data_IF_146332291548
#
_entry.id   IF_146332291548
#
_cell.length_a   1.000
_cell.length_b   1.000
_cell.length_c   1.000
_cell.angle_alpha   90.00
_cell.angle_beta   90.00
_cell.angle_gamma   90.00
#
_symmetry.space_group_name_H-M   'P 1'
#
loop_
_entity.id
_entity.type
_entity.pdbx_description
1 polymer ?
#
# COMPACT_ATOMS: atom_id res chain seq x y z
N UNK A 1 -16.44 -14.83 6.07
CA UNK A 1 -15.25 -13.74 5.00
C UNK A 1 -16.00 -12.41 5.56
N UNK A 2 -15.14 -11.32 5.80
CA UNK A 2 -15.31 -9.85 6.10
C UNK A 2 -16.23 -9.03 4.43
N UNK A 3 -17.15 -8.46 4.86
CA UNK A 3 -17.24 -8.20 3.74
C UNK A 3 -16.43 -6.44 3.35
N UNK A 4 -15.61 -6.87 2.09
CA UNK A 4 -15.04 -5.13 2.46
C UNK A 4 -16.02 -4.19 2.56
N UNK A 5 -15.46 -2.83 3.13
CA UNK A 5 -16.02 -1.92 3.74
C UNK A 5 -16.53 -1.30 2.59
N UNK A 6 -15.83 -0.80 1.43
CA UNK A 6 -16.12 -0.41 0.04
C UNK A 6 -15.26 -1.24 -0.93
N UNK A 7 -15.68 -0.92 -2.21
CA UNK A 7 -15.38 -2.20 -3.39
C UNK A 7 -13.61 -0.85 -3.94
N UNK A 8 -13.00 -1.82 -4.76
CA UNK A 8 -12.03 -1.32 -5.40
C UNK A 8 -12.01 -0.08 -6.51
N UNK A 9 -13.26 0.04 -7.23
CA UNK A 9 -13.98 0.90 -8.14
C UNK A 9 -13.61 2.16 -7.63
N UNK A 10 -14.21 2.12 -6.51
CA UNK A 10 -14.65 3.36 -5.43
C UNK A 10 -13.13 4.13 -4.83
N UNK A 11 -12.23 3.15 -4.74
CA UNK A 11 -10.41 3.99 -4.40
C UNK A 11 -10.39 4.15 -5.98
N UNK A 12 -10.70 3.75 -6.57
CA UNK A 12 -9.90 4.13 -8.17
C UNK A 12 -10.87 5.21 -8.38
N UNK A 13 -12.07 5.49 -8.31
CA UNK A 13 -12.68 7.04 -8.62
C UNK A 13 -11.83 8.28 -7.40
N UNK A 14 -11.72 7.83 -6.34
CA UNK A 14 -10.79 8.14 -5.03
C UNK A 14 -9.31 8.78 -5.51
N UNK A 15 -8.79 7.98 -6.31
CA UNK A 15 -7.47 8.37 -7.12
C UNK A 15 -7.14 9.40 -8.18
N UNK A 16 -8.57 9.67 -9.45
CA UNK A 16 -8.82 10.26 -9.90
C UNK A 16 -9.30 11.76 -9.92
N UNK A 17 -9.60 12.01 -8.39
CA UNK A 17 -9.85 12.94 -7.89
C UNK A 17 -11.68 13.07 -8.11
N UNK A 18 -12.19 12.07 -8.16
CA UNK A 18 -13.92 12.01 -8.27
C UNK A 18 -14.16 11.47 -6.90
N UNK A 19 -15.24 11.93 -6.34
CA UNK A 19 -16.65 11.66 -5.75
C UNK A 19 -16.46 9.88 -5.32
N UNK A 20 -16.48 9.18 -4.39
CA UNK A 20 -16.23 7.78 -4.39
C UNK A 20 -17.77 7.12 -4.32
N UNK A 21 -18.59 7.99 -3.82
CA UNK A 21 -20.12 7.73 -3.00
C UNK A 21 -19.84 7.20 -2.22
N UNK A 22 -19.26 7.06 -1.16
CA UNK A 22 -18.77 6.38 0.17
C UNK A 22 -17.80 7.30 0.87
N UNK A 23 -17.71 7.63 1.96
CA UNK A 23 -16.95 8.06 2.76
C UNK A 23 -15.64 7.09 3.19
N UNK A 24 -15.10 7.39 2.17
CA UNK A 24 -13.40 6.69 2.30
C UNK A 24 -12.37 7.29 2.16
N UNK A 25 -12.36 8.82 1.64
CA UNK A 25 -11.15 9.71 1.72
C UNK A 25 -11.35 10.51 2.84
N UNK A 26 -10.10 11.04 3.58
CA UNK A 26 -9.79 11.57 4.61
C UNK A 26 -9.81 13.13 4.08
N UNK A 27 -10.47 14.53 4.51
CA UNK A 27 -10.04 15.74 3.74
C UNK A 27 -9.13 16.17 4.37
N UNK A 28 -8.09 15.28 4.98
CA UNK A 28 -6.69 15.79 5.58
C UNK A 28 -5.33 14.75 4.79
N UNK A 29 -6.21 14.06 3.36
CA UNK A 29 -4.93 13.36 2.73
C UNK A 29 -5.55 13.79 1.27
N UNK A 30 -4.83 14.11 0.50
CA UNK A 30 -4.80 14.06 -0.67
C UNK A 30 -5.11 13.19 -1.50
N UNK A 31 -5.71 12.18 -2.09
CA UNK A 31 -6.26 11.00 -2.50
C UNK A 31 -5.42 11.03 -4.38
N UNK A 32 -5.63 12.09 -4.53
CA UNK A 32 -5.41 12.29 -6.13
C UNK A 32 -4.03 11.82 -6.00
N UNK A 33 -3.96 10.75 -7.02
CA UNK A 33 -2.39 10.16 -7.78
C UNK A 33 -1.71 11.18 -8.88
N UNK A 34 -0.74 11.84 -8.93
CA UNK A 34 0.42 12.39 -10.13
C UNK A 34 0.45 11.12 -11.35
N UNK A 35 0.79 11.26 -12.05
CA UNK A 35 1.08 10.07 -13.42
C UNK A 35 2.09 9.60 -13.12
N UNK A 36 3.23 9.87 -12.16
CA UNK A 36 4.66 9.14 -11.67
C UNK A 36 4.13 8.19 -10.59
N UNK A 37 3.01 8.78 -9.54
CA UNK A 37 2.06 7.72 -8.57
C UNK A 37 1.64 7.04 -8.57
N UNK A 38 0.67 7.22 -10.31
CA UNK A 38 -0.13 6.15 -11.12
C UNK A 38 0.69 5.21 -11.53
N UNK A 39 1.90 5.09 -11.87
CA UNK A 39 2.72 4.35 -12.86
C UNK A 39 3.33 3.32 -11.41
N UNK A 40 3.59 3.95 -10.32
CA UNK A 40 4.00 3.24 -9.06
C UNK A 40 2.76 2.21 -8.22
N UNK A 41 1.80 2.57 -8.56
CA UNK A 41 0.48 2.10 -7.90
C UNK A 41 0.12 1.19 -8.84
N UNK A 42 -0.10 1.18 -10.41
CA UNK A 42 -0.24 0.23 -11.53
C UNK A 42 0.79 -0.83 -11.30
N UNK A 43 1.90 -0.58 -10.78
CA UNK A 43 3.08 -1.52 -10.50
C UNK A 43 2.68 -2.57 -9.39
N UNK A 44 2.12 -1.61 -8.38
CA UNK A 44 2.28 -2.22 -6.82
C UNK A 44 0.85 -3.33 -7.33
N UNK A 45 -0.28 -2.81 -8.03
CA UNK A 45 -1.21 -3.61 -8.61
C UNK A 45 -1.17 -4.92 -8.79
N UNK A 46 -0.21 -5.21 -10.13
CA UNK A 46 0.59 -5.92 -10.52
C UNK A 46 1.46 -6.72 -9.61
N UNK A 47 2.29 -6.46 -8.72
CA UNK A 47 3.26 -6.90 -7.68
C UNK A 47 2.56 -7.63 -6.50
N UNK A 48 1.24 -7.12 -6.11
CA UNK A 48 0.89 -7.66 -4.95
C UNK A 48 1.59 -6.56 -3.45
N UNK A 49 2.72 -5.73 -3.63
CA UNK A 49 2.98 -4.85 -2.95
C UNK A 49 3.25 -3.60 -3.36
N UNK A 50 3.27 -2.78 -2.13
CA UNK A 50 3.53 -1.32 -2.84
C UNK A 50 5.24 -1.28 -2.56
N UNK A 51 6.21 -0.19 -3.48
CA UNK A 51 7.11 -0.03 -2.88
C UNK A 51 7.65 1.56 -3.40
N UNK A 52 7.86 2.12 -2.06
CA UNK A 52 8.19 3.33 -1.64
C UNK A 52 9.46 3.94 -1.92
N UNK A 53 10.06 5.31 -1.52
CA UNK A 53 11.15 5.66 -1.31
C UNK A 53 10.97 6.54 -0.58
N UNK A 54 12.06 7.04 0.84
CA UNK A 54 11.60 8.19 1.72
C UNK A 54 11.17 9.63 1.39
N UNK A 55 11.22 9.81 -0.08
CA UNK A 55 10.95 10.79 -0.68
C UNK A 55 9.01 10.67 -1.57
N UNK A 56 8.62 9.55 -1.51
CA UNK A 56 7.20 9.22 -2.22
C UNK A 56 6.38 9.78 -0.99
N UNK A 57 5.36 10.57 -1.30
CA UNK A 57 4.34 11.09 -0.17
C UNK A 57 3.32 9.74 -0.07
N UNK A 58 2.97 10.40 1.31
CA UNK A 58 2.41 9.39 1.93
C UNK A 58 0.85 9.12 1.01
N UNK A 59 0.75 10.07 0.63
CA UNK A 59 -0.86 9.71 -0.06
C UNK A 59 -0.81 8.07 -1.43
N UNK A 60 0.50 7.77 -1.88
CA UNK A 60 0.35 6.69 -2.00
C UNK A 60 0.22 5.18 -1.27
N UNK A 61 0.81 5.24 -0.10
CA UNK A 61 0.39 4.13 1.00
C UNK A 61 -1.02 4.29 1.75
N UNK A 62 -1.35 5.54 2.13
CA UNK A 62 -3.02 5.69 2.04
C UNK A 62 -4.18 5.14 1.03
N UNK A 63 -4.05 5.20 -0.37
CA UNK A 63 -4.55 4.58 -1.29
C UNK A 63 -4.44 3.03 -1.40
N UNK A 64 -3.15 2.99 -1.19
CA UNK A 64 -2.66 1.37 -0.65
C UNK A 64 -3.59 0.50 -0.07
N UNK A 65 -3.50 1.23 1.33
CA UNK A 65 -4.45 0.65 2.08
C UNK A 65 -5.40 0.33 2.15
N UNK A 66 -6.31 0.96 0.69
CA UNK A 66 -7.67 1.18 0.83
C UNK A 66 -7.63 0.07 -0.28
N UNK A 67 -7.03 0.25 -1.27
CA UNK A 67 -6.93 -1.49 -1.83
C UNK A 67 -6.41 -2.50 -1.28
N UNK A 68 -5.65 -2.56 -0.46
CA UNK A 68 -5.32 -3.83 0.29
C UNK A 68 -7.29 -3.94 1.14
N UNK A 69 -7.15 -3.55 1.60
CA UNK A 69 -8.87 -3.35 2.39
C UNK A 69 -10.04 -4.03 1.13
N UNK A 70 -9.78 -3.48 -0.03
CA UNK A 70 -10.97 -3.45 -0.86
C UNK A 70 -10.95 -5.00 -1.73
N UNK A 71 -9.72 -5.56 -1.73
CA UNK A 71 -9.11 -6.75 -2.45
C UNK A 71 -9.32 -7.43 -1.37
N UNK A 72 -9.33 -7.28 0.18
CA UNK A 72 -9.44 -8.27 1.87
C UNK A 72 -7.54 -8.64 1.55
N UNK A 73 -6.95 -8.11 0.71
CA UNK A 73 -5.31 -8.36 0.83
C UNK A 73 -4.38 -8.04 2.13
N UNK A 74 -3.66 -8.58 2.23
CA UNK A 74 -2.97 -8.21 3.29
C UNK A 74 -1.85 -7.03 2.75
N UNK A 75 -1.78 -6.44 3.79
CA UNK A 75 -0.73 -4.81 3.41
C UNK A 75 0.76 -5.45 3.25
N UNK A 76 0.98 -4.96 2.50
CA UNK A 76 2.91 -5.01 1.95
C UNK A 76 3.38 -3.92 1.39
N UNK A 77 3.87 -3.04 2.31
CA UNK A 77 4.87 -2.08 1.46
C UNK A 77 6.24 -2.15 2.02
N UNK A 78 7.09 -1.60 1.18
CA UNK A 78 8.81 -1.42 0.91
C UNK A 78 8.81 -0.52 1.28
N UNK A 79 9.72 0.41 2.22
CA UNK A 79 10.09 1.46 1.64
C UNK A 79 11.81 1.38 1.98
N UNK A 80 12.06 1.63 0.60
CA UNK A 80 13.45 1.62 0.20
C UNK A 80 14.22 3.01 0.88
N UNK A 81 15.62 2.81 1.67
CA UNK A 81 16.54 4.33 2.05
C UNK A 81 18.01 3.64 0.71
N UNK A 82 17.67 4.34 -0.35
CA UNK A 82 18.65 4.42 -1.11
C UNK A 82 19.71 4.98 -0.72
N UNK A 83 19.77 5.35 0.33
CA UNK A 83 21.11 6.47 0.50
C UNK A 83 21.74 5.41 1.30
N UNK A 84 21.02 4.75 2.48
CA UNK A 84 22.19 3.98 3.43
C UNK A 84 21.85 2.62 2.59
N UNK A 85 21.54 2.06 1.44
CA UNK A 85 21.08 0.66 0.72
C UNK A 85 20.60 -0.21 1.25
N UNK A 86 19.21 0.19 2.28
CA UNK A 86 18.84 -0.63 3.23
C UNK A 86 17.29 -0.74 2.72
N UNK A 87 16.12 -1.50 3.07
CA UNK A 87 14.83 -0.66 3.24
C UNK A 87 13.88 -1.89 4.46
N UNK A 88 12.77 -1.09 4.48
CA UNK A 88 12.00 -1.36 5.15
C UNK A 88 10.83 -2.29 5.03
N UNK A 89 10.32 -3.47 5.40
CA UNK A 89 9.65 -4.45 4.79
C UNK A 89 8.32 -3.98 5.58
N UNK A 90 7.10 -3.54 5.59
CA UNK A 90 5.64 -3.45 6.80
C UNK A 90 4.90 -4.53 5.93
N UNK A 91 4.71 -5.45 6.79
CA UNK A 91 3.51 -6.31 6.45
C UNK A 91 2.22 -6.10 7.92
N UNK A 92 1.55 -6.67 7.28
CA UNK A 92 0.00 -6.10 8.37
C UNK A 92 -1.02 -7.50 7.55
N UNK A 93 -1.92 -8.22 8.25
CA UNK A 93 -3.01 -8.86 7.95
C UNK A 93 -4.42 -8.10 7.58
N UNK A 94 -4.31 -6.53 8.38
CA UNK A 94 -5.43 -6.04 8.77
C UNK A 94 -5.15 -4.56 7.89
N UNK A 95 -5.88 -4.08 6.93
CA UNK A 95 -5.23 -2.89 5.98
C UNK A 95 -6.20 -1.88 7.10
N UNK A 96 -7.13 -1.96 7.52
CA UNK A 96 -7.85 -1.28 8.53
C UNK A 96 -7.53 -0.14 9.66
N UNK A 97 -6.20 -0.60 10.03
CA UNK A 97 -5.30 -0.24 11.47
C UNK A 97 -4.10 -0.06 11.34
N UNK A 98 -3.64 1.28 10.74
CA UNK A 98 -2.46 2.07 11.11
C UNK A 98 -3.15 3.42 10.73
N UNK A 99 -4.05 3.79 11.84
CA UNK A 99 -3.82 4.90 12.38
C UNK A 99 -3.19 5.14 14.26
N UNK A 100 -3.24 3.31 14.45
CA UNK A 100 -2.93 3.53 16.31
C UNK A 100 -2.19 1.99 16.09
N UNK A 101 -0.70 2.27 16.11
CA UNK A 101 0.00 1.68 16.41
C UNK A 101 0.10 -0.23 17.33
N UNK A 102 -0.89 -0.68 16.39
CA UNK A 102 -0.87 -2.04 16.62
C UNK A 102 -0.84 -3.29 15.26
N UNK A 103 0.23 -3.89 15.57
CA UNK A 103 0.84 -4.60 14.75
C UNK A 103 1.29 -4.74 13.33
N UNK A 104 2.12 -3.83 12.76
CA UNK A 104 2.88 -3.33 11.34
C UNK A 104 3.82 -4.69 11.73
N UNK A 105 4.33 -5.46 10.63
CA UNK A 105 5.54 -6.36 11.34
C UNK A 105 6.14 -5.61 10.69
N UNK A 106 7.59 -4.97 10.97
CA UNK A 106 8.85 -3.81 10.48
C UNK A 106 10.07 -4.92 10.59
N UNK A 107 10.53 -5.17 9.19
CA UNK A 107 11.50 -6.09 8.95
C UNK A 107 12.17 -4.53 8.39
N UNK A 108 13.95 -3.95 8.99
CA UNK A 108 14.58 -3.10 7.94
C UNK A 108 15.57 -4.44 8.22
N UNK A 109 15.98 -4.61 6.11
CA UNK A 109 16.81 -5.19 5.90
C UNK A 109 17.87 -4.68 5.04
N UNK A 110 19.11 -5.06 4.58
CA UNK A 110 19.88 -4.73 3.25
C UNK A 110 18.49 -4.74 2.31
N UNK A 111 18.61 -3.86 1.16
CA UNK A 111 17.65 -3.82 0.43
C UNK A 111 17.66 -4.81 -0.91
N UNK A 112 18.78 -5.62 -1.09
CA UNK A 112 18.65 -6.98 -1.80
C UNK A 112 17.75 -7.87 -1.19
N UNK A 113 17.94 -8.20 -0.03
CA UNK A 113 17.56 -9.12 0.96
C UNK A 113 15.76 -9.20 1.16
N UNK A 114 15.38 -7.19 1.69
CA UNK A 114 14.63 -6.76 1.85
C UNK A 114 13.34 -7.01 0.43
N UNK A 115 13.90 -6.64 -0.63
CA UNK A 115 13.32 -7.23 -2.06
C UNK A 115 12.70 -8.58 -2.37
N UNK A 116 13.72 -9.50 -1.81
CA UNK A 116 13.25 -10.58 -1.94
C UNK A 116 12.04 -11.33 -0.59
N UNK A 117 12.31 -10.58 0.35
CA UNK A 117 11.75 -10.85 1.32
C UNK A 117 10.35 -10.62 1.27
N UNK A 118 9.42 -9.26 0.55
CA UNK A 118 8.31 -9.03 0.04
C UNK A 118 7.92 -9.38 -1.03
N UNK A 119 8.91 -9.93 -1.74
CA UNK A 119 8.60 -10.94 -2.86
C UNK A 119 8.08 -11.98 -2.40
N UNK A 120 8.44 -13.09 -1.57
CA UNK A 120 8.12 -14.33 -0.77
C UNK A 120 6.79 -14.07 -0.03
N UNK A 121 6.60 -13.06 0.53
CA UNK A 121 5.03 -12.59 0.90
C UNK A 121 4.00 -12.54 0.20
N UNK A 122 4.32 -11.87 -0.72
CA UNK A 122 3.30 -11.51 -1.93
C UNK A 122 2.74 -12.94 -2.67
N UNK A 123 3.74 -13.75 -2.69
CA UNK A 123 3.32 -15.05 -3.39
C UNK A 123 2.60 -15.73 -2.56
N UNK A 124 3.82 -15.83 -1.23
CA UNK A 124 2.83 -17.01 0.14
C UNK A 124 1.37 -16.51 -0.17
N UNK A 125 0.93 -15.00 -0.27
CA UNK A 125 -0.20 -14.57 0.11
C UNK A 125 -1.57 -14.32 -1.01
N UNK A 126 -0.76 -14.64 -2.61
CA UNK A 126 -1.40 -14.64 -3.72
C UNK A 126 -1.96 -13.58 -4.04
N UNK A 127 -1.23 -12.73 -3.57
CA UNK A 127 -1.58 -11.03 -4.07
C UNK A 127 -1.04 -10.38 -5.49
N UNK A 128 -1.14 -11.06 -6.59
CA UNK A 128 -0.76 -10.98 -7.88
C UNK A 128 -1.59 -11.88 -8.85
#
# INVERSE_FOLDING_TARGET
MANPRFKLEQVERLTRGHRSGVNIGSRAVGHHLRPHERKQYERALRAGYLELTQRDRENLWHVWEKVCTAKDWHLLVLVKDTANGTATVYHSRSASVIRDATVVQRTELELGLAKQEIRNLAAKYNLG
#
